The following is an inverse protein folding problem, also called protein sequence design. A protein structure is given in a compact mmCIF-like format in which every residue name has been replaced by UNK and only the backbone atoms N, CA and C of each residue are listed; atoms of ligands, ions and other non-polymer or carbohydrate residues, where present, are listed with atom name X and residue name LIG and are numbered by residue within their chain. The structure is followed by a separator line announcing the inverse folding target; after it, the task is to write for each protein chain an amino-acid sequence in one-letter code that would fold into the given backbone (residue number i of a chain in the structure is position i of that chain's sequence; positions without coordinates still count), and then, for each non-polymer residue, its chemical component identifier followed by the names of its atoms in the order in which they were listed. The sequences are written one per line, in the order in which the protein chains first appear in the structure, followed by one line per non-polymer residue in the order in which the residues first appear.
data_IF_258248735276
#
_entry.id   IF_258248735276
#
_cell.length_a   1.000
_cell.length_b   1.000
_cell.length_c   1.000
_cell.angle_alpha   90.00
_cell.angle_beta   90.00
_cell.angle_gamma   90.00
#
_symmetry.space_group_name_H-M   'P 1'
#
loop_
_entity.id
_entity.type
_entity.pdbx_description
1 polymer ?
#
# COMPACT_ATOMS: atom_id res chain seq x y z
N UNK A 1 -23.90 11.18 29.43
CA UNK A 1 -23.48 10.30 28.62
C UNK A 1 -24.37 9.38 28.50
N UNK A 2 -24.81 9.69 27.13
CA UNK A 2 -26.15 8.71 26.50
C UNK A 2 -25.30 7.61 25.84
N UNK A 3 -25.04 6.36 26.40
CA UNK A 3 -24.55 5.47 26.18
C UNK A 3 -25.63 4.99 24.95
N UNK A 4 -25.67 4.94 23.46
CA UNK A 4 -26.13 4.08 23.38
C UNK A 4 -26.89 2.93 23.34
N UNK A 5 -27.92 2.56 23.25
CA UNK A 5 -28.58 1.15 23.49
C UNK A 5 -28.33 0.22 22.35
N UNK A 6 -27.73 -0.94 22.17
CA UNK A 6 -27.61 -1.42 21.18
C UNK A 6 -28.60 -2.26 20.91
N UNK A 7 -29.72 -1.55 19.94
CA UNK A 7 -30.62 -2.63 19.76
C UNK A 7 -30.37 -3.12 18.38
N UNK A 8 -31.56 -3.67 18.14
CA UNK A 8 -31.11 -4.64 17.14
C UNK A 8 -31.43 -3.85 15.89
N UNK A 9 -32.23 -2.91 15.66
CA UNK A 9 -32.11 -1.87 14.56
C UNK A 9 -30.78 -1.01 14.41
N UNK A 10 -30.57 -0.44 16.02
CA UNK A 10 -28.62 0.10 15.47
C UNK A 10 -27.63 -1.19 15.25
N UNK A 11 -28.14 -2.78 15.43
CA UNK A 11 -27.05 -3.53 15.04
C UNK A 11 -27.03 -3.70 13.47
N UNK A 12 -28.48 -3.93 12.97
CA UNK A 12 -29.08 -4.14 11.74
C UNK A 12 -27.77 -2.92 10.48
N UNK A 13 -27.84 -1.52 11.06
CA UNK A 13 -27.58 -0.57 10.65
C UNK A 13 -25.95 -0.42 10.33
N UNK A 14 -25.49 -0.79 11.39
CA UNK A 14 -23.94 -1.06 11.65
C UNK A 14 -23.56 -2.11 10.52
N UNK A 15 -23.89 -3.59 10.45
CA UNK A 15 -23.42 -4.51 9.89
C UNK A 15 -23.88 -3.72 8.36
N UNK A 16 -25.21 -3.43 8.00
CA UNK A 16 -25.37 -2.64 6.77
C UNK A 16 -23.97 -1.71 6.06
N UNK A 17 -23.71 -0.80 7.09
CA UNK A 17 -22.51 0.01 7.36
C UNK A 17 -20.87 -0.67 6.94
N UNK A 18 -21.14 -1.85 7.77
CA UNK A 18 -19.49 -2.93 7.51
C UNK A 18 -19.67 -3.35 5.56
N UNK A 19 -20.98 -3.83 5.53
CA UNK A 19 -21.10 -4.75 4.22
C UNK A 19 -20.48 -3.44 3.03
N UNK A 20 -21.01 -2.33 3.36
CA UNK A 20 -21.12 -1.17 2.51
C UNK A 20 -19.47 -0.72 2.19
N UNK A 21 -19.07 -0.49 3.52
CA UNK A 21 -17.53 -0.73 3.62
C UNK A 21 -16.27 -1.41 3.53
N UNK A 22 -16.57 -2.62 3.48
CA UNK A 22 -15.35 -3.82 3.00
C UNK A 22 -15.13 -3.74 1.10
N UNK A 23 -15.92 -3.84 0.59
CA UNK A 23 -15.69 -4.16 -0.63
C UNK A 23 -15.42 -2.55 -1.53
N UNK A 24 -15.40 -1.51 -0.74
CA UNK A 24 -14.96 -0.56 -0.88
C UNK A 24 -13.15 -0.25 -0.60
N UNK A 25 -13.06 -0.73 0.34
CA UNK A 25 -11.56 -1.00 1.26
C UNK A 25 -10.87 -2.11 0.06
N UNK A 26 -11.41 -3.14 0.27
CA UNK A 26 -10.63 -4.41 -1.17
C UNK A 26 -10.51 -3.73 -2.47
N UNK A 27 -11.30 -3.12 -2.65
CA UNK A 27 -10.89 -2.46 -4.27
C UNK A 27 -9.67 -1.34 -4.17
N UNK A 28 -9.78 -0.43 -2.56
CA UNK A 28 -8.44 0.44 -2.58
C UNK A 28 -7.26 -0.11 -2.15
N UNK A 29 -7.57 -1.86 -1.83
CA UNK A 29 -5.57 -2.50 -1.53
C UNK A 29 -5.73 -3.05 -3.01
N UNK A 30 -6.27 -3.50 -3.42
CA UNK A 30 -6.54 -4.26 -5.01
C UNK A 30 -5.16 -2.78 -5.71
N UNK A 31 -5.93 -1.57 -5.98
CA UNK A 31 -5.00 -0.22 -6.51
C UNK A 31 -4.03 0.02 -5.95
N UNK A 32 -3.88 -0.39 -4.68
CA UNK A 32 -2.45 0.47 -4.15
C UNK A 32 -1.53 -0.58 -4.01
N UNK A 33 -1.81 -2.35 -4.56
CA UNK A 33 -1.23 -3.40 -4.85
C UNK A 33 -0.87 -3.39 -6.08
N UNK A 34 -1.69 -2.59 -7.04
CA UNK A 34 -1.42 -2.32 -8.81
C UNK A 34 -0.32 -1.05 -8.62
N UNK A 35 -0.49 -0.06 -7.66
CA UNK A 35 0.42 1.32 -8.28
C UNK A 35 2.22 0.76 -7.67
N UNK A 36 2.17 -0.33 -6.72
CA UNK A 36 2.99 -0.62 -5.83
C UNK A 36 3.91 -1.77 -6.95
N UNK A 37 3.06 -2.34 -7.47
CA UNK A 37 3.26 -3.13 -8.77
C UNK A 37 4.23 -2.42 -9.85
N UNK A 38 3.46 -1.79 -10.73
CA UNK A 38 3.76 -0.73 -11.56
C UNK A 38 5.02 -0.05 -11.42
N UNK A 39 4.71 1.12 -10.34
CA UNK A 39 6.47 1.50 -10.09
C UNK A 39 7.38 0.66 -9.37
N UNK A 40 7.70 -0.70 -9.01
CA UNK A 40 8.38 -1.29 -9.27
C UNK A 40 9.00 -2.21 -10.36
N UNK A 41 8.29 -2.31 -11.20
CA UNK A 41 8.79 -2.49 -12.84
C UNK A 41 9.46 -1.85 -13.10
N UNK A 42 8.61 -0.25 -13.23
CA UNK A 42 9.64 1.24 -13.65
C UNK A 42 10.85 1.07 -13.19
N UNK A 43 11.03 0.99 -11.89
CA UNK A 43 11.94 1.21 -11.16
C UNK A 43 12.98 0.41 -11.61
N UNK A 44 12.98 -1.25 -11.82
CA UNK A 44 13.89 -1.89 -12.71
C UNK A 44 13.86 -1.42 -14.24
N UNK A 45 13.48 -1.15 -14.65
CA UNK A 45 13.56 -0.51 -16.13
C UNK A 45 14.67 0.68 -15.60
N UNK A 46 14.38 1.42 -14.51
CA UNK A 46 15.64 3.06 -14.60
C UNK A 46 16.84 2.21 -14.43
N UNK A 47 16.95 0.93 -13.38
CA UNK A 47 18.24 0.29 -12.88
C UNK A 47 18.76 -0.53 -13.99
N UNK A 48 18.14 -0.68 -15.04
CA UNK A 48 18.66 -1.05 -16.35
C UNK A 48 19.10 -0.50 -17.37
N UNK A 49 18.59 0.80 -17.23
CA UNK A 49 19.08 1.72 -18.39
C UNK A 49 20.29 2.97 -17.45
N UNK A 50 20.40 2.47 -16.07
CA UNK A 50 21.28 3.18 -14.96
C UNK A 50 22.86 2.85 -15.47
N UNK A 51 22.29 1.33 -15.62
CA UNK A 51 23.86 0.93 -15.76
C UNK A 51 24.22 0.28 -17.21
N UNK A 52 23.45 0.93 -17.99
CA UNK A 52 23.51 1.16 -19.57
C UNK A 52 24.04 2.54 -19.50
N UNK A 53 23.70 3.66 -18.68
CA UNK A 53 23.82 5.01 -18.83
C UNK A 53 25.99 4.55 -18.03
N UNK A 54 26.17 3.99 -17.46
CA UNK A 54 27.18 3.78 -16.12
C UNK A 54 28.03 3.44 -17.49
N UNK A 55 27.74 2.63 -18.07
CA UNK A 55 28.86 2.09 -19.19
C UNK A 55 29.26 2.85 -20.17
N UNK A 56 27.96 3.72 -20.93
CA UNK A 56 28.17 4.54 -21.77
C UNK A 56 29.27 6.22 -21.59
N UNK A 57 28.62 6.25 -20.18
CA UNK A 57 29.73 7.27 -19.63
C UNK A 57 31.30 7.54 -19.71
N UNK A 58 31.54 5.80 -19.17
CA UNK A 58 32.75 5.34 -19.21
C UNK A 58 33.34 5.09 -20.36
N UNK A 59 32.70 4.35 -21.67
CA UNK A 59 33.20 4.41 -22.50
C UNK A 59 33.45 5.37 -23.31
N UNK A 60 32.83 6.11 -23.07
CA UNK A 60 32.73 7.76 -23.89
C UNK A 60 33.68 8.67 -22.99
N UNK A 61 34.62 8.71 -22.08
CA UNK A 61 34.93 9.68 -21.01
C UNK A 61 36.66 9.69 -21.27
N UNK A 62 37.35 10.40 -21.66
CA UNK A 62 38.76 10.57 -21.86
C UNK A 62 39.20 10.92 -20.71
N UNK A 63 39.64 9.64 -19.53
CA UNK A 63 39.79 10.11 -18.33
C UNK A 63 41.17 10.67 -17.82
N UNK A 64 42.37 10.51 -19.55
CA UNK A 64 43.34 11.32 -19.54
C UNK A 64 43.29 12.78 -19.36
N UNK A 65 42.39 13.19 -20.72
CA UNK A 65 41.99 14.53 -20.90
C UNK A 65 41.04 15.01 -19.68
N UNK A 66 40.69 14.72 -19.16
CA UNK A 66 39.66 14.90 -17.56
C UNK A 66 40.58 14.73 -15.83
N UNK A 67 42.23 14.47 -16.14
CA UNK A 67 42.88 14.59 -15.21
C UNK A 67 42.47 13.26 -14.16
N UNK A 68 41.47 12.14 -14.82
CA UNK A 68 41.07 11.11 -13.57
C UNK A 68 42.25 10.43 -13.27
N UNK A 69 42.66 9.66 -12.75
CA UNK A 69 44.05 8.70 -12.08
C UNK A 69 43.23 7.47 -11.58
N UNK A 70 42.34 7.21 -10.86
CA UNK A 70 41.94 6.25 -10.00
C UNK A 70 41.00 5.83 -10.14
N UNK A 71 40.29 4.41 -9.96
CA UNK A 71 38.74 4.10 -9.56
C UNK A 71 38.00 5.00 -8.97
N UNK A 72 38.29 5.62 -7.75
CA UNK A 72 37.65 6.35 -7.12
C UNK A 72 37.30 8.04 -7.71
N UNK A 73 38.06 8.26 -8.09
CA UNK A 73 37.82 9.29 -9.21
C UNK A 73 36.64 8.92 -10.33
N UNK A 74 37.26 8.01 -10.75
CA UNK A 74 36.38 7.64 -12.27
C UNK A 74 34.36 7.04 -11.64
N UNK A 75 34.74 6.66 -10.48
CA UNK A 75 33.50 6.70 -9.98
C UNK A 75 32.61 7.44 -9.17
N UNK A 76 33.24 9.01 -8.84
CA UNK A 76 32.21 10.25 -8.72
C UNK A 76 32.40 10.91 -9.99
N UNK A 77 32.92 10.26 -11.04
CA UNK A 77 32.97 11.29 -12.03
C UNK A 77 31.32 10.64 -12.74
N UNK A 78 31.18 8.99 -12.98
CA UNK A 78 30.38 8.95 -13.07
C UNK A 78 28.64 9.15 -12.58
N UNK A 79 28.75 9.50 -10.85
CA UNK A 79 28.28 9.69 -10.25
C UNK A 79 27.46 11.02 -10.51
N UNK A 80 28.64 11.80 -10.88
CA UNK A 80 28.38 13.42 -10.43
C UNK A 80 28.08 13.54 -12.38
N UNK A 81 27.80 12.79 -12.87
CA UNK A 81 26.95 13.09 -14.93
C UNK A 81 25.57 13.07 -14.48
N UNK A 82 25.15 14.07 -15.25
CA UNK A 82 23.53 14.62 -15.12
C UNK A 82 22.66 12.85 -16.03
N UNK A 83 23.16 12.81 -16.54
CA UNK A 83 22.01 11.05 -16.96
C UNK A 83 22.41 10.36 -16.06
N UNK A 84 23.26 10.10 -15.19
CA UNK A 84 23.47 9.49 -13.80
C UNK A 84 22.27 10.18 -12.94
N UNK A 85 22.68 11.36 -12.63
CA UNK A 85 21.72 11.74 -11.37
C UNK A 85 20.41 11.41 -12.28
N UNK A 86 19.69 12.21 -13.06
CA UNK A 86 18.29 12.27 -13.36
C UNK A 86 17.95 10.97 -13.38
N UNK A 87 18.51 9.52 -14.00
CA UNK A 87 17.59 8.49 -13.13
C UNK A 87 17.93 8.36 -11.83
N UNK A 88 19.10 8.22 -11.22
CA UNK A 88 18.85 8.09 -9.51
C UNK A 88 17.46 8.84 -9.17
N UNK A 89 17.36 10.16 -9.21
CA UNK A 89 16.36 11.12 -9.13
C UNK A 89 15.11 10.53 -9.06
N UNK A 90 15.02 10.22 -11.18
CA UNK A 90 13.64 9.11 -10.86
C UNK A 90 13.72 7.77 -10.07
N UNK A 91 14.51 7.08 -9.82
CA UNK A 91 14.53 5.85 -8.85
C UNK A 91 13.98 6.33 -7.58
N UNK A 92 14.44 7.39 -7.02
CA UNK A 92 14.33 7.94 -5.55
C UNK A 92 12.84 8.51 -5.07
N UNK A 93 12.54 9.29 -6.56
CA UNK A 93 10.81 9.72 -6.52
C UNK A 93 9.98 8.38 -6.16
N UNK A 94 10.11 7.21 -7.44
CA UNK A 94 9.55 6.02 -7.67
C UNK A 94 9.32 4.85 -5.72
N UNK A 95 10.41 5.04 -5.60
CA UNK A 95 11.10 3.99 -4.16
C UNK A 95 9.87 5.30 -2.98
N UNK A 96 9.91 6.37 -3.13
CA UNK A 96 9.40 7.22 -2.15
C UNK A 96 7.67 6.69 -2.12
N UNK A 97 6.98 6.82 -3.55
CA UNK A 97 5.95 6.35 -4.23
C UNK A 97 5.38 5.78 -3.61
N UNK A 98 6.04 4.33 -3.47
CA UNK A 98 5.94 2.95 -2.96
C UNK A 98 5.94 2.94 -1.55
N UNK A 99 6.64 3.74 -0.61
CA UNK A 99 6.91 4.49 0.54
C UNK A 99 5.40 4.14 0.86
N UNK A 100 4.92 5.29 0.37
CA UNK A 100 3.65 5.88 0.60
C UNK A 100 2.69 4.91 0.20
N UNK A 101 2.38 4.38 -0.75
CA UNK A 101 0.91 2.97 -1.18
C UNK A 101 1.63 2.49 -0.09
N UNK A 102 2.82 1.72 0.50
CA UNK A 102 2.61 0.84 1.56
C UNK A 102 2.31 0.88 2.40
N UNK A 103 2.24 2.61 3.04
CA UNK A 103 1.72 3.25 4.32
C UNK A 103 0.06 2.88 4.43
N UNK A 104 -0.26 3.49 3.33
CA UNK A 104 -1.86 3.30 2.84
C UNK A 104 -2.34 2.09 3.10
N UNK A 105 -1.81 1.15 1.99
CA UNK A 105 -1.83 -0.34 2.42
C UNK A 105 -2.10 -1.00 3.69
N UNK A 106 -0.90 -0.42 4.61
CA UNK A 106 -1.18 -1.09 5.97
C UNK A 106 -2.45 -0.38 6.68
N UNK A 107 -2.74 0.89 6.27
CA UNK A 107 -4.25 1.17 6.95
C UNK A 107 -4.81 1.03 6.49
N UNK A 108 -5.47 0.60 5.11
CA UNK A 108 -6.68 -0.15 4.55
C UNK A 108 -6.94 -1.53 5.32
N UNK A 109 -5.67 -2.33 5.03
CA UNK A 109 -5.75 -3.15 5.61
C UNK A 109 -6.57 -3.39 7.03
N UNK A 110 -5.60 -2.56 8.29
CA UNK A 110 -5.86 -2.55 9.51
C UNK A 110 -7.35 -2.07 9.69
N UNK A 111 -7.77 -1.28 8.78
CA UNK A 111 -9.20 -0.60 8.73
C UNK A 111 -10.55 -2.14 8.46
N UNK A 112 -9.40 -2.97 6.98
CA UNK A 112 -10.51 -4.11 6.93
C UNK A 112 -10.70 -5.51 7.86
N UNK A 113 -9.58 -5.48 8.77
CA UNK A 113 -9.38 -6.14 9.39
C UNK A 113 -10.34 -5.70 10.90
N UNK A 114 -10.63 -4.60 10.73
CA UNK A 114 -11.49 -4.10 12.15
C UNK A 114 -12.84 -4.32 11.75
N UNK A 115 -13.01 -3.94 10.24
CA UNK A 115 -14.57 -4.05 9.80
C UNK A 115 -15.08 -5.69 9.88
N UNK A 116 -14.13 -6.08 9.38
CA UNK A 116 -14.28 -7.79 9.62
C UNK A 116 -14.60 -8.53 11.13
N UNK A 117 -13.75 -7.81 11.48
CA UNK A 117 -14.09 -8.22 13.45
C UNK A 117 -15.64 -7.85 14.13
N UNK A 118 -16.02 -6.10 13.24
CA UNK A 118 -16.80 -5.71 13.69
C UNK A 118 -18.31 -6.44 12.96
N UNK A 119 -18.19 -6.67 12.23
CA UNK A 119 -19.01 -7.67 11.39
C UNK A 119 -19.50 -9.15 12.13
N UNK A 120 -18.29 -9.92 12.57
CA UNK A 120 -18.30 -10.98 13.17
C UNK A 120 -19.29 -10.78 14.75
N UNK A 121 -18.87 -9.92 15.27
CA UNK A 121 -19.26 -9.22 16.59
C UNK A 121 -20.93 -8.86 16.33
N UNK A 122 -21.02 -8.00 15.47
CA UNK A 122 -22.90 -7.87 15.10
C UNK A 122 -23.37 -8.99 14.68
N UNK A 123 -22.98 -9.37 13.88
CA UNK A 123 -23.63 -11.11 13.34
C UNK A 123 -23.92 -12.14 14.25
N UNK A 124 -23.18 -12.04 15.30
CA UNK A 124 -23.35 -12.92 16.59
C UNK A 124 -24.08 -12.37 17.71
N UNK A 125 -24.30 -10.90 18.03
CA UNK A 125 -25.57 -10.64 18.74
C UNK A 125 -26.63 -10.18 18.04
N UNK A 126 -26.68 -10.15 16.39
CA UNK A 126 -28.46 -10.37 15.60
C UNK A 126 -28.40 -11.52 15.89
N UNK A 127 -27.89 -12.92 16.00
CA UNK A 127 -28.02 -14.45 15.64
C UNK A 127 -28.91 -14.51 17.61
N UNK A 128 -27.47 -14.21 18.30
CA UNK A 128 -27.90 -13.93 19.96
C UNK A 128 -29.55 -13.24 19.80
N UNK A 129 -29.93 -12.12 19.78
CA UNK A 129 -31.13 -11.52 19.69
C UNK A 129 -32.27 -12.59 19.10
N UNK A 130 -32.48 -12.99 18.09
CA UNK A 130 -33.15 -13.74 17.48
C UNK A 130 -33.73 -15.11 18.00
N UNK A 131 -32.44 -15.86 17.86
CA UNK A 131 -32.25 -16.84 18.84
C UNK A 131 -32.77 -16.77 20.39
N UNK A 132 -32.71 -15.58 21.40
CA UNK A 132 -33.66 -15.26 22.45
C UNK A 132 -35.12 -15.09 22.24
N UNK A 133 -35.49 -14.43 21.12
CA UNK A 133 -36.76 -14.19 21.08
C UNK A 133 -37.52 -15.43 20.10
N UNK A 134 -36.84 -16.46 19.69
CA UNK A 134 -37.49 -17.62 19.28
C UNK A 134 -37.76 -18.56 20.77
N UNK A 135 -36.41 -18.49 21.05
CA UNK A 135 -36.42 -19.55 22.65
C UNK A 135 -37.65 -19.29 23.56
N UNK A 136 -37.95 -17.90 23.74
CA UNK A 136 -39.12 -17.33 24.55
C UNK A 136 -40.08 -17.61 24.16
N UNK A 137 -40.47 -17.74 22.78
CA UNK A 137 -42.20 -18.13 22.24
C UNK A 137 -42.20 -19.65 22.18
N UNK A 138 -41.09 -20.13 22.15
CA UNK A 138 -41.10 -21.88 21.92
C UNK A 138 -41.54 -22.26 23.36
N UNK A 139 -40.76 -21.89 24.38
CA UNK A 139 -40.91 -21.87 25.91
C UNK A 139 -42.30 -22.03 26.25
N UNK A 140 -43.32 -21.11 25.84
CA UNK A 140 -44.53 -20.24 26.01
C UNK A 140 -45.74 -21.68 25.80
N UNK A 141 -45.10 -22.58 24.95
CA UNK A 141 -46.03 -23.66 24.10
C UNK A 141 -45.98 -24.58 25.43
#
# INVERSE_FOLDING_TARGET
MNEERLTIDTISDRIDNIEHEIPKLLEEIEILNYNITQNSIEINKLQLEQIENEFDIRMNADWKDLGIKNKEERDLYVKNHDDYKENMLLIADLENEIAEYKHSLNVAEKMLKFYNKGYDRYSNLESTYYNIMEGGNIDQQ
#
